data_IF_742927881259
#
_entry.id   IF_742927881259
#
_cell.length_a   1.000
_cell.length_b   1.000
_cell.length_c   1.000
_cell.angle_alpha   90.00
_cell.angle_beta   90.00
_cell.angle_gamma   90.00
#
_symmetry.space_group_name_H-M   'P 1'
#
loop_
_entity.id
_entity.type
_entity.pdbx_description
1 polymer ?
#
# COMPACT_ATOMS: atom_id res chain seq x y z
N UNK A 1 0.74 -14.38 3.47
CA UNK A 1 0.99 -13.72 2.44
C UNK A 1 1.88 -12.07 2.68
N UNK A 2 2.92 -11.88 2.23
CA UNK A 2 3.65 -10.51 2.36
C UNK A 2 2.75 -9.61 2.10
N UNK A 3 2.74 -8.24 2.63
CA UNK A 3 2.39 -6.89 2.22
C UNK A 3 2.56 -6.52 0.70
N UNK A 4 3.73 -6.92 0.08
CA UNK A 4 3.61 -6.70 -1.08
C UNK A 4 3.24 -7.68 -2.11
N UNK A 5 2.97 -8.96 -1.57
CA UNK A 5 2.02 -9.66 -2.55
C UNK A 5 0.53 -8.69 -2.42
N UNK A 6 0.20 -8.71 -1.87
CA UNK A 6 -1.59 -8.36 -1.32
C UNK A 6 -1.54 -6.99 -1.84
N UNK A 7 -0.39 -6.09 -2.54
CA UNK A 7 -0.17 -4.71 -3.21
C UNK A 7 -0.65 -5.56 -4.62
N UNK A 8 0.22 -6.07 -4.85
CA UNK A 8 0.01 -6.99 -6.60
C UNK A 8 -1.25 -7.41 -6.61
N UNK A 9 -2.03 -7.91 -5.76
CA UNK A 9 -3.34 -8.85 -5.91
C UNK A 9 -4.55 -7.91 -6.07
N UNK A 10 -4.14 -6.95 -5.44
CA UNK A 10 -5.20 -5.74 -5.09
C UNK A 10 -5.58 -5.24 -5.87
N UNK A 11 -6.97 -4.77 -6.12
CA UNK A 11 -7.27 -3.70 -6.84
C UNK A 11 -6.81 -2.33 -6.05
N UNK A 12 -6.23 -1.95 -6.22
CA UNK A 12 -5.62 -0.06 -5.34
C UNK A 12 -6.21 1.24 -6.29
N UNK A 13 -7.13 0.90 -8.13
CA UNK A 13 -7.22 2.17 -8.44
C UNK A 13 -7.90 3.01 -7.81
N UNK A 14 -8.86 3.01 -6.70
CA UNK A 14 -9.44 3.97 -5.90
C UNK A 14 -8.71 5.06 -5.52
N UNK A 15 -7.66 4.38 -5.15
CA UNK A 15 -6.34 5.19 -4.21
C UNK A 15 -5.39 6.50 -4.85
N UNK A 16 -5.71 6.16 -6.45
CA UNK A 16 -4.60 6.88 -7.41
C UNK A 16 -4.24 7.81 -6.89
N UNK A 17 -2.66 8.06 -6.92
CA UNK A 17 -1.98 9.55 -6.43
C UNK A 17 -2.40 9.58 -5.00
N UNK A 18 -2.23 8.31 -4.16
CA UNK A 18 -2.50 8.38 -2.79
C UNK A 18 -0.81 7.49 -2.46
N UNK A 19 -0.93 7.73 -1.09
CA UNK A 19 -0.08 6.48 -0.31
C UNK A 19 -1.12 5.61 0.62
N UNK A 20 -1.03 4.24 0.13
CA UNK A 20 -1.06 3.19 1.39
C UNK A 20 -0.80 2.36 2.12
N UNK A 21 -1.11 2.38 3.26
CA UNK A 21 -0.63 1.86 4.34
C UNK A 21 -1.07 0.55 4.23
N UNK A 22 -0.18 -0.98 4.44
CA UNK A 22 -0.83 -2.20 3.94
C UNK A 22 -0.51 -2.79 5.49
N UNK A 23 -1.00 -3.51 6.26
CA UNK A 23 -0.85 -4.46 7.05
C UNK A 23 -1.83 -5.74 7.57
N UNK A 24 -1.03 -7.11 7.37
CA UNK A 24 -1.85 -8.26 7.71
C UNK A 24 -3.14 -8.83 6.49
N UNK A 25 -2.93 -8.12 5.03
CA UNK A 25 -3.70 -8.21 3.43
C UNK A 25 -4.46 -7.33 3.87
N UNK A 26 -4.97 -5.94 4.67
CA UNK A 26 -5.10 -4.74 4.48
C UNK A 26 -4.87 -3.60 4.33
N UNK A 27 -5.41 -2.47 3.68
CA UNK A 27 -5.21 -1.51 3.33
C UNK A 27 -5.54 -0.70 4.63
N UNK A 28 -5.22 -0.25 5.76
CA UNK A 28 -5.63 0.53 7.20
C UNK A 28 -5.50 2.03 7.08
N UNK A 29 -4.73 2.47 5.91
CA UNK A 29 -4.38 4.03 5.93
C UNK A 29 -4.12 4.04 4.45
N UNK A 30 -4.80 5.45 4.41
CA UNK A 30 -4.41 5.93 2.75
C UNK A 30 -4.51 7.62 2.85
N UNK A 31 -4.03 8.12 1.93
CA UNK A 31 -3.84 9.75 1.48
C UNK A 31 -2.39 10.07 1.51
N UNK A 32 -2.49 11.51 0.42
CA UNK A 32 -1.43 12.06 0.22
C UNK A 32 -0.37 12.25 0.87
N UNK A 33 0.03 11.94 1.78
CA UNK A 33 1.01 12.13 2.98
C UNK A 33 1.73 11.11 3.33
N UNK A 34 2.60 10.32 3.12
CA UNK A 34 3.32 9.48 3.44
C UNK A 34 3.52 9.20 4.90
N UNK A 35 3.85 10.06 5.63
CA UNK A 35 4.45 10.64 6.76
C UNK A 35 3.20 10.70 8.24
N UNK A 36 2.46 11.07 7.64
CA UNK A 36 0.93 11.50 8.44
C UNK A 36 -0.03 9.85 8.22
N UNK A 37 0.18 9.26 6.92
CA UNK A 37 -0.57 7.85 6.20
C UNK A 37 0.51 6.74 7.50
N UNK A 38 1.73 6.88 7.33
CA UNK A 38 2.09 6.14 8.37
C UNK A 38 2.12 5.94 10.19
N UNK A 39 2.33 7.17 10.25
CA UNK A 39 2.00 7.40 12.15
C UNK A 39 0.62 7.07 12.42
N UNK A 40 -0.92 7.23 11.09
CA UNK A 40 -1.93 6.88 11.26
C UNK A 40 -2.27 5.27 11.41
N UNK A 41 -1.16 4.88 10.43
CA UNK A 41 -1.53 3.16 10.47
C UNK A 41 -0.82 2.59 11.65
N UNK A 42 0.15 2.89 12.35
CA UNK A 42 0.96 2.65 13.54
C UNK A 42 -0.19 2.40 14.45
N UNK A 43 -1.01 3.92 14.27
CA UNK A 43 -2.28 4.30 15.77
C UNK A 43 -3.12 2.97 15.81
N UNK A 44 -3.36 2.68 14.33
CA UNK A 44 -4.54 1.72 14.14
C UNK A 44 -4.12 0.31 14.49
N UNK A 45 -3.32 -0.32 14.01
CA UNK A 45 -2.53 -1.29 14.10
C UNK A 45 -2.09 -1.80 15.79
N UNK A 46 -1.70 -2.52 16.16
CA UNK A 46 -1.53 -3.21 17.43
C UNK A 46 0.45 -3.99 16.93
N UNK A 47 0.96 -3.25 16.93
CA UNK A 47 2.41 -4.47 16.74
C UNK A 47 2.67 -5.03 15.57
N UNK A 48 2.11 -4.79 14.30
CA UNK A 48 2.00 -5.37 13.59
C UNK A 48 2.93 -4.59 12.67
N UNK A 49 3.51 -5.34 11.67
CA UNK A 49 4.40 -4.52 10.51
C UNK A 49 2.98 -3.71 9.53
N UNK A 50 3.85 -2.54 9.28
CA UNK A 50 3.25 -1.61 8.21
C UNK A 50 3.78 -1.39 6.68
N UNK A 51 3.50 -1.76 6.03
CA UNK A 51 4.27 -1.59 4.79
C UNK A 51 3.46 -0.21 3.92
N UNK A 52 4.40 0.34 3.76
CA UNK A 52 3.89 2.42 2.86
C UNK A 52 4.25 1.71 1.07
N UNK A 53 3.06 1.73 0.84
CA UNK A 53 3.26 2.06 -1.11
C UNK A 53 2.72 3.20 -1.26
N UNK A 54 3.31 3.59 -2.60
CA UNK A 54 2.85 5.34 -3.79
C UNK A 54 1.49 4.20 -4.92
N UNK A 55 0.58 4.23 -4.73
CA UNK A 55 -0.20 4.02 -6.03
C UNK A 55 -0.12 4.84 -7.12
N UNK A 56 0.37 4.88 -8.30
CA UNK A 56 -0.06 5.34 -9.29
C UNK A 56 -0.85 6.03 -10.13
N UNK A 57 -0.51 6.90 -10.40
CA UNK A 57 -2.00 8.22 -11.05
C UNK A 57 -2.13 7.58 -12.35
N UNK A 58 -1.21 7.21 -13.18
CA UNK A 58 -1.37 6.31 -14.65
C UNK A 58 -1.25 5.13 -14.72
N UNK A 59 -2.13 4.08 -14.68
CA UNK A 59 -1.37 2.40 -15.09
C UNK A 59 -0.17 2.38 -15.79
N UNK A 60 0.73 1.84 -14.86
CA UNK A 60 1.95 1.81 -14.52
C UNK A 60 2.18 0.16 -15.28
N UNK A 61 2.26 -0.01 -15.99
CA UNK A 61 2.36 -1.51 -16.81
C UNK A 61 4.25 -2.06 -16.14
N UNK A 62 4.09 -3.15 -15.05
CA UNK A 62 5.07 -3.16 -14.40
C UNK A 62 5.56 -4.80 -15.70
N UNK A 63 6.60 -4.72 -15.89
CA UNK A 63 7.04 -6.00 -17.03
C UNK A 63 8.01 -6.68 -16.16
N UNK A 64 7.28 -7.71 -16.13
CA UNK A 64 8.39 -8.37 -15.51
C UNK A 64 8.95 -9.96 -16.38
N UNK A 65 10.27 -9.72 -16.42
CA UNK A 65 10.88 -10.68 -17.42
C UNK A 65 11.33 -11.36 -16.54
N UNK A 66 10.77 -13.21 -16.57
CA UNK A 66 11.73 -14.03 -15.82
C UNK A 66 12.92 -14.97 -16.92
N UNK A 67 14.29 -14.43 -16.98
CA UNK A 67 15.02 -14.79 -17.62
C UNK A 67 14.87 -16.92 -16.67
#
# INVERSE_FOLDING_TARGET
MTNYDFFVKTDTSRYKGEWIAISGERIVCHGKDAEKVYKMAKKKVKNKDVSLAKVPEKQMLAYVSSL
#
